data_IF_910504655007
#
_entry.id   IF_910504655007
#
_cell.length_a   1.000
_cell.length_b   1.000
_cell.length_c   1.000
_cell.angle_alpha   90.00
_cell.angle_beta   90.00
_cell.angle_gamma   90.00
#
_symmetry.space_group_name_H-M   'P 1'
#
loop_
_entity.id
_entity.type
_entity.pdbx_description
1 polymer ?
#
# COMPACT_ATOMS: atom_id res chain seq x y z
N UNK A 1 -17.85 0.48 28.01
CA UNK A 1 -17.55 -0.75 27.36
C UNK A 1 -16.35 -0.33 26.45
N UNK A 2 -15.20 -0.90 27.51
CA UNK A 2 -14.11 -0.78 26.94
C UNK A 2 -13.84 -2.14 26.30
N UNK A 3 -14.27 -3.56 26.02
CA UNK A 3 -14.23 -4.52 25.37
C UNK A 3 -14.99 -4.41 24.03
N UNK A 4 -15.88 -3.50 23.58
CA UNK A 4 -16.29 -3.38 22.39
C UNK A 4 -15.03 -2.44 21.84
N UNK A 5 -14.85 -1.50 22.16
CA UNK A 5 -13.85 -0.76 21.71
C UNK A 5 -12.49 -1.62 21.23
N UNK A 6 -12.16 -2.31 21.82
CA UNK A 6 -10.78 -3.01 21.51
C UNK A 6 -10.89 -4.01 20.35
N UNK A 7 -12.16 -4.70 19.85
CA UNK A 7 -12.33 -5.47 18.61
C UNK A 7 -12.83 -4.34 17.54
N UNK A 8 -12.68 -3.33 18.02
CA UNK A 8 -13.19 -2.41 16.72
C UNK A 8 -11.88 -1.92 15.95
N UNK A 9 -12.03 -1.58 14.51
CA UNK A 9 -10.99 -1.50 13.87
C UNK A 9 -11.05 0.01 14.08
N UNK A 10 -9.40 1.19 13.87
CA UNK A 10 -9.48 2.05 13.33
C UNK A 10 -9.97 2.82 12.64
N UNK A 11 -10.27 4.14 12.51
CA UNK A 11 -11.36 4.87 11.25
C UNK A 11 -10.14 5.07 10.54
N UNK A 12 -10.39 4.30 9.15
CA UNK A 12 -9.69 4.97 8.00
C UNK A 12 -9.95 5.08 7.07
N UNK A 13 -9.03 6.67 6.09
CA UNK A 13 -9.59 7.34 5.05
C UNK A 13 -10.09 6.28 4.06
N UNK A 14 -9.58 5.22 3.99
CA UNK A 14 -9.80 3.89 3.05
C UNK A 14 -11.29 3.89 3.10
N UNK A 15 -12.10 3.88 4.66
CA UNK A 15 -12.88 3.28 4.43
C UNK A 15 -14.70 3.36 3.60
N UNK A 16 -14.32 4.78 2.58
CA UNK A 16 -14.85 5.12 1.44
C UNK A 16 -14.83 4.19 0.20
N UNK A 17 -13.83 3.46 0.50
CA UNK A 17 -13.69 2.85 -1.01
C UNK A 17 -14.12 1.69 -1.23
N UNK A 18 -14.33 1.24 -2.42
CA UNK A 18 -15.47 0.14 -2.52
C UNK A 18 -14.46 -1.13 -1.72
N UNK A 19 -14.97 -2.56 -1.63
CA UNK A 19 -14.06 -3.20 -1.14
C UNK A 19 -12.96 -4.07 -2.13
N UNK A 20 -13.24 -4.09 -3.37
CA UNK A 20 -12.33 -4.59 -4.58
C UNK A 20 -10.83 -3.35 -4.33
N UNK A 21 -11.70 -1.73 -4.20
CA UNK A 21 -10.67 -1.06 -4.38
C UNK A 21 -9.50 -0.85 -3.45
N UNK A 22 -9.90 -1.34 -1.81
CA UNK A 22 -9.55 -1.38 -0.56
C UNK A 22 -8.34 -2.58 -0.57
N UNK A 23 -9.05 -3.99 -1.08
CA UNK A 23 -8.64 -4.67 -1.32
C UNK A 23 -7.15 -5.00 -2.36
N UNK A 24 -7.33 -4.35 -3.34
CA UNK A 24 -6.09 -3.75 -4.16
C UNK A 24 -4.98 -3.18 -3.73
N UNK A 25 -5.45 -1.87 -2.61
CA UNK A 25 -4.45 -1.54 -2.06
C UNK A 25 -3.58 -2.03 -1.38
N UNK A 26 -4.35 -3.11 -0.70
CA UNK A 26 -3.96 -3.62 0.29
C UNK A 26 -2.94 -4.91 -0.66
N UNK A 27 -3.40 -5.28 -1.35
CA UNK A 27 -1.93 -6.39 -2.16
C UNK A 27 -1.27 -5.85 -3.10
N UNK A 28 -1.43 -3.84 -3.46
CA UNK A 28 -0.43 -3.46 -3.78
C UNK A 28 0.94 -3.48 -2.80
N UNK A 29 0.87 -3.08 -1.59
CA UNK A 29 1.73 -3.11 -0.17
C UNK A 29 2.80 -4.43 -0.33
N UNK A 30 1.90 -6.13 -0.53
CA UNK A 30 1.94 -7.00 -0.14
C UNK A 30 3.12 -7.38 -1.31
N UNK A 31 2.43 -6.84 -2.74
CA UNK A 31 3.53 -7.14 -3.65
C UNK A 31 4.89 -6.52 -3.76
N UNK A 32 4.64 -5.31 -2.97
CA UNK A 32 5.88 -4.74 -3.05
C UNK A 32 6.73 -5.21 -2.14
N UNK A 33 6.19 -5.63 -1.11
CA UNK A 33 7.05 -5.94 0.12
C UNK A 33 7.62 -8.00 -0.62
N UNK A 34 7.04 -8.37 -1.19
CA UNK A 34 7.23 -10.12 -1.68
C UNK A 34 7.87 -10.02 -2.74
N UNK A 35 8.11 -8.65 -3.72
CA UNK A 35 9.06 -8.60 -4.81
C UNK A 35 10.24 -7.46 -4.72
N UNK A 36 10.20 -6.53 -3.74
CA UNK A 36 10.68 -5.78 -3.23
C UNK A 36 12.37 -6.41 -3.05
N UNK A 37 13.91 -6.19 -2.82
CA UNK A 37 14.44 -6.51 -2.07
C UNK A 37 14.64 -5.97 -1.09
N UNK A 38 14.08 -6.30 -0.04
CA UNK A 38 14.08 -6.12 1.24
C UNK A 38 15.06 -7.01 2.28
N UNK A 39 15.83 -6.08 2.22
CA UNK A 39 16.85 -6.98 3.56
C UNK A 39 16.59 -7.87 4.67
N UNK A 40 16.78 -8.82 5.23
CA UNK A 40 16.48 -9.74 6.28
C UNK A 40 16.22 -8.86 7.51
N UNK A 41 17.27 -7.89 7.82
CA UNK A 41 16.89 -7.17 8.82
C UNK A 41 16.13 -6.13 8.79
N UNK A 42 15.37 -5.86 7.43
CA UNK A 42 13.91 -4.53 7.66
C UNK A 42 13.26 -5.50 7.49
N UNK A 43 12.96 -6.36 7.43
CA UNK A 43 11.81 -7.33 6.92
C UNK A 43 10.89 -7.53 7.63
N UNK A 44 11.37 -7.26 9.62
CA UNK A 44 10.35 -7.64 10.43
C UNK A 44 9.03 -6.33 10.46
N UNK A 45 10.18 -5.05 9.78
CA UNK A 45 9.22 -3.70 9.68
C UNK A 45 8.46 -4.18 8.77
N UNK A 46 8.94 -4.36 7.56
CA UNK A 46 7.92 -4.60 6.21
C UNK A 46 6.49 -5.48 7.04
N UNK A 47 7.06 -6.75 7.48
CA UNK A 47 5.68 -7.64 8.02
C UNK A 47 4.99 -6.58 8.71
N UNK A 48 4.88 -5.88 9.86
CA UNK A 48 4.22 -5.26 11.04
C UNK A 48 3.93 -4.29 10.30
N UNK A 49 4.38 -3.60 8.87
CA UNK A 49 3.53 -2.07 8.64
C UNK A 49 2.28 -3.49 7.45
N UNK A 50 2.46 -4.45 7.38
CA UNK A 50 1.51 -5.02 6.12
C UNK A 50 0.64 -5.74 7.05
N UNK A 51 0.44 -5.97 8.36
CA UNK A 51 -0.03 -6.33 9.29
C UNK A 51 -1.02 -4.82 10.15
N UNK A 52 -0.54 -4.28 9.86
CA UNK A 52 -1.12 -2.70 10.09
C UNK A 52 -1.86 -2.58 9.47
N UNK A 53 -1.51 -2.22 8.12
CA UNK A 53 -2.26 -1.87 6.67
C UNK A 53 -3.60 -3.18 6.51
N UNK A 54 -3.53 -4.81 7.01
CA UNK A 54 -4.82 -5.04 6.70
C UNK A 54 -5.70 -4.36 7.52
N UNK A 55 -5.39 -4.40 8.85
CA UNK A 55 -6.20 -3.80 10.28
C UNK A 55 -6.99 -2.61 9.32
N UNK A 56 -6.31 -1.82 8.84
CA UNK A 56 -6.90 0.15 8.24
C UNK A 56 -7.24 -0.51 6.90
N UNK A 57 -7.22 -1.40 6.20
CA UNK A 57 -7.70 -1.93 4.67
C UNK A 57 -9.80 -2.51 5.21
N UNK A 58 -9.60 -3.14 6.40
CA UNK A 58 -10.52 -3.73 6.86
C UNK A 58 -10.81 -5.30 6.48
N UNK A 59 -8.87 -5.97 6.48
CA UNK A 59 -8.71 -7.26 5.94
C UNK A 59 -8.42 -8.14 6.81
N UNK A 60 -9.31 -9.24 6.78
CA UNK A 60 -8.71 -10.68 7.91
C UNK A 60 -7.78 -11.53 7.06
N UNK A 61 -7.58 -11.96 7.75
CA UNK A 61 -6.20 -12.93 7.68
C UNK A 61 -6.95 -13.69 6.57
N UNK A 62 -8.14 -14.61 6.92
CA UNK A 62 -8.62 -15.41 5.69
C UNK A 62 -9.26 -14.36 4.68
N UNK A 63 -9.68 -13.46 4.65
CA UNK A 63 -9.92 -12.63 3.24
C UNK A 63 -8.83 -12.56 2.55
N UNK A 64 -7.19 -12.12 3.28
CA UNK A 64 -6.17 -12.42 2.67
C UNK A 64 -5.35 -13.59 1.84
N UNK A 65 -5.62 -14.31 2.48
CA UNK A 65 -5.41 -15.56 1.74
C UNK A 65 -6.66 -16.02 0.70
N UNK A 66 -7.79 -16.08 0.69
CA UNK A 66 -8.85 -16.00 0.42
C UNK A 66 -8.53 -15.44 -1.50
N UNK A 67 -8.89 -14.22 -1.21
CA UNK A 67 -8.09 -13.30 -2.35
C UNK A 67 -6.91 -12.96 -3.32
N UNK A 68 -5.92 -13.46 -2.31
CA UNK A 68 -4.41 -13.39 -3.14
C UNK A 68 -4.36 -13.77 -4.45
N UNK A 69 -5.46 -14.66 -5.22
CA UNK A 69 -5.28 -15.66 -6.25
C UNK A 69 -5.90 -14.23 -7.26
N UNK A 70 -6.57 -13.24 -6.80
CA UNK A 70 -7.01 -12.26 -7.78
C UNK A 70 -6.77 -11.04 -7.82
N UNK A 71 -5.23 -11.27 -6.72
CA UNK A 71 -4.25 -9.81 -6.41
C UNK A 71 -2.71 -10.23 -6.96
N UNK A 72 -3.20 -10.97 -7.27
CA UNK A 72 -1.63 -11.75 -6.87
C UNK A 72 -0.19 -11.62 -8.18
N UNK A 73 -0.53 -10.74 -9.04
CA UNK A 73 0.27 -9.79 -9.87
C UNK A 73 -0.06 -7.99 -9.96
N UNK A 74 0.85 -7.37 -10.70
CA UNK A 74 0.52 -6.86 -10.25
C UNK A 74 -0.46 -5.63 -11.54
N UNK A 75 -0.71 -6.74 -12.75
CA UNK A 75 -1.89 -6.32 -13.50
C UNK A 75 -3.23 -6.47 -12.97
N UNK A 76 -3.28 -7.67 -12.27
CA UNK A 76 -4.59 -7.80 -11.65
C UNK A 76 -5.08 -6.84 -10.63
N UNK A 77 -3.80 -6.10 -9.96
CA UNK A 77 -4.27 -4.86 -9.00
C UNK A 77 -4.29 -3.52 -9.57
N UNK A 78 -4.14 -3.11 -10.52
CA UNK A 78 -3.56 -1.70 -10.86
C UNK A 78 -5.17 -1.46 -11.64
N UNK A 79 -6.15 -2.16 -12.00
CA UNK A 79 -7.29 -1.75 -12.79
C UNK A 79 -8.45 -1.21 -11.63
N UNK A 80 -8.20 -2.02 -10.38
CA UNK A 80 -8.73 -1.11 -9.66
C UNK A 80 -8.57 0.00 -8.58
N UNK A 81 -7.10 -0.27 -9.09
CA UNK A 81 -6.43 1.23 -8.13
C UNK A 81 -7.06 2.58 -9.21
N UNK A 82 -7.14 2.44 -10.17
CA UNK A 82 -7.49 3.28 -11.46
C UNK A 82 -8.70 3.74 -11.06
N UNK A 83 -9.36 3.30 -10.32
CA UNK A 83 -10.90 3.29 -10.31
C UNK A 83 -10.98 4.37 -9.09
N UNK A 84 -10.20 4.18 -8.32
CA UNK A 84 -10.39 5.44 -7.23
C UNK A 84 -9.98 6.68 -8.08
N UNK A 85 -11.40 7.30 -7.24
CA UNK A 85 -11.69 9.02 -7.98
C UNK A 85 -10.90 10.14 -6.91
N UNK A 86 -10.80 9.55 -5.35
CA UNK A 86 -10.62 10.28 -4.17
C UNK A 86 -9.00 10.58 -4.22
N UNK A 87 -8.67 11.94 -4.59
CA UNK A 87 -7.23 12.33 -5.03
C UNK A 87 -6.37 12.01 -3.46
N UNK A 88 -6.73 12.76 -2.70
CA UNK A 88 -6.16 12.33 -1.25
C UNK A 88 -6.19 11.04 -0.58
N UNK A 89 -7.15 9.97 -1.16
CA UNK A 89 -6.75 8.53 -0.94
C UNK A 89 -5.34 8.05 -1.64
N UNK A 90 -5.46 8.98 -3.30
CA UNK A 90 -4.01 8.52 -3.89
C UNK A 90 -3.07 8.99 -3.44
N UNK A 91 -2.93 9.89 -2.77
CA UNK A 91 -1.67 10.72 -1.97
C UNK A 91 -1.14 9.92 -0.80
N UNK A 92 -2.38 9.29 -0.26
CA UNK A 92 -2.26 8.43 0.83
C UNK A 92 -1.68 6.82 0.33
N UNK A 93 -1.93 6.22 -0.76
CA UNK A 93 -1.71 5.05 -1.60
C UNK A 93 0.18 5.12 -1.43
N UNK A 94 0.23 6.65 -2.30
CA UNK A 94 1.87 7.02 -2.29
C UNK A 94 2.48 7.10 -1.19
N UNK A 95 2.20 7.53 -0.92
CA UNK A 95 2.70 7.24 0.61
C UNK A 95 3.02 5.86 1.47
N UNK A 96 1.82 5.40 1.36
CA UNK A 96 2.26 3.75 1.65
C UNK A 96 3.35 3.09 1.43
N UNK A 97 3.21 3.22 -0.21
CA UNK A 97 4.03 2.39 -0.72
C UNK A 97 5.52 2.89 -0.90
N UNK A 98 5.41 4.29 -0.47
CA UNK A 98 7.08 5.27 -0.23
C UNK A 98 7.56 3.92 1.54
N UNK A 99 7.12 4.26 2.06
CA UNK A 99 7.39 2.92 3.26
C UNK A 99 7.69 2.07 3.26
N UNK A 100 7.24 1.54 1.89
CA UNK A 100 7.96 0.46 1.86
C UNK A 100 9.05 0.22 0.92
N UNK A 101 9.27 1.33 0.07
CA UNK A 101 10.26 1.22 -0.87
C UNK A 101 11.65 1.81 -0.02
N UNK A 102 11.29 2.62 1.37
CA UNK A 102 12.73 2.54 1.96
C UNK A 102 13.39 1.72 2.78
N UNK A 103 12.31 0.77 3.05
CA UNK A 103 13.31 -0.66 3.40
C UNK A 103 14.08 -1.25 2.35
N UNK A 104 14.05 -1.19 0.95
CA UNK A 104 14.78 -2.15 -0.20
C UNK A 104 16.11 -1.88 -0.07
N UNK A 105 17.06 -2.64 -0.30
CA UNK A 105 18.42 -2.68 -0.87
C UNK A 105 18.12 -2.03 -2.60
N UNK A 106 19.15 -1.15 -2.92
CA UNK A 106 19.09 -0.29 -4.04
C UNK A 106 19.77 -1.63 -5.17
N UNK A 107 18.65 -2.38 -5.90
CA UNK A 107 19.11 -3.41 -6.93
C UNK A 107 18.38 -3.05 -8.16
N UNK A 108 18.84 -3.77 -8.97
CA UNK A 108 17.78 -3.57 -10.24
C UNK A 108 16.48 -3.76 -10.34
N UNK A 109 15.67 -5.08 -9.19
CA UNK A 109 14.97 -5.40 -8.99
C UNK A 109 13.53 -3.83 -8.25
N UNK A 110 14.55 -3.23 -7.37
CA UNK A 110 14.55 -1.99 -6.67
C UNK A 110 13.70 -1.30 -7.31
N UNK A 111 14.50 -0.91 -8.73
CA UNK A 111 14.95 0.21 -9.61
C UNK A 111 13.86 -0.34 -11.10
N UNK A 112 13.77 -1.54 -11.52
CA UNK A 112 12.42 -1.69 -12.06
C UNK A 112 11.09 -1.65 -11.08
N UNK A 113 10.85 -1.70 -10.09
CA UNK A 113 9.34 -1.89 -9.29
C UNK A 113 8.95 -0.38 -9.20
N UNK A 114 10.30 0.49 -8.82
CA UNK A 114 10.18 2.16 -8.84
C UNK A 114 9.69 3.02 -10.18
N UNK A 115 10.41 2.37 -10.97
CA UNK A 115 9.67 2.90 -12.32
C UNK A 115 8.56 1.94 -12.55
N UNK A 116 7.96 1.07 -12.35
CA UNK A 116 6.43 0.60 -12.01
C UNK A 116 5.83 1.58 -11.35
N UNK A 117 6.02 1.77 -10.40
CA UNK A 117 5.43 2.56 -9.60
C UNK A 117 5.04 4.23 -9.99
N UNK A 118 6.32 4.75 -10.51
CA UNK A 118 6.21 6.12 -11.01
C UNK A 118 5.08 6.30 -12.34
N UNK A 119 5.33 5.30 -13.45
CA UNK A 119 4.31 5.31 -14.46
C UNK A 119 2.92 5.14 -14.22
N UNK A 120 2.37 4.91 -12.60
CA UNK A 120 1.32 4.42 -12.46
C UNK A 120 0.47 5.60 -11.47
N UNK A 121 1.58 6.06 -11.21
CA UNK A 121 1.29 7.05 -10.34
C UNK A 121 1.36 8.40 -11.37
N UNK A 122 2.11 8.45 -12.56
CA UNK A 122 2.09 9.45 -13.53
C UNK A 122 0.61 9.22 -14.45
N UNK A 123 -0.09 7.73 -14.58
CA UNK A 123 -1.69 7.52 -15.13
C UNK A 123 -2.43 8.05 -14.41
N UNK A 124 -2.12 8.43 -13.39
CA UNK A 124 -3.14 8.29 -11.88
C UNK A 124 -3.16 10.00 -11.75
N UNK A 125 -1.98 10.86 -12.56
CA UNK A 125 -2.46 12.23 -12.26
C UNK A 125 -1.39 12.86 -11.51
N UNK A 126 -0.32 11.99 -11.11
CA UNK A 126 0.89 12.46 -10.47
C UNK A 126 2.00 12.45 -10.91
N UNK A 127 2.64 13.52 -11.46
CA UNK A 127 3.95 14.08 -12.24
C UNK A 127 5.10 13.48 -11.22
N UNK A 128 6.28 13.59 -11.38
CA UNK A 128 7.08 13.46 -10.27
C UNK A 128 7.43 14.08 -9.39
N UNK A 129 7.55 15.48 -10.07
CA UNK A 129 7.61 16.77 -8.57
C UNK A 129 6.42 16.43 -7.77
N UNK A 130 5.38 16.31 -8.29
CA UNK A 130 4.58 16.52 -7.08
C UNK A 130 4.63 14.83 -6.48
N UNK A 131 4.65 13.91 -6.73
CA UNK A 131 5.13 12.45 -6.15
C UNK A 131 6.10 13.22 -4.86
N UNK A 132 7.51 13.62 -5.28
CA UNK A 132 7.85 13.79 -4.41
C UNK A 132 7.57 14.94 -3.33
N UNK A 133 6.62 15.78 -3.72
CA UNK A 133 6.18 16.57 -2.62
C UNK A 133 4.89 15.78 -2.11
N UNK A 134 4.50 14.61 -2.29
CA UNK A 134 3.94 13.94 -1.25
C UNK A 134 4.22 13.06 -0.31
N UNK A 135 5.43 12.66 -0.52
CA UNK A 135 6.53 11.90 0.17
C UNK A 135 7.13 12.57 0.75
N UNK A 136 7.42 13.43 0.68
CA UNK A 136 8.08 14.58 1.26
C UNK A 136 7.16 15.04 2.98
N UNK A 137 5.98 15.31 2.71
CA UNK A 137 4.90 15.70 3.36
C UNK A 137 4.31 14.72 3.97
N UNK A 138 3.90 13.48 4.02
CA UNK A 138 3.90 12.17 4.51
C UNK A 138 4.71 11.66 5.30
N UNK A 139 6.50 11.71 4.96
CA UNK A 139 7.46 11.98 5.79
C UNK A 139 7.26 11.27 6.86
N UNK A 140 7.88 10.26 7.71
CA UNK A 140 7.69 10.07 9.07
C UNK A 140 6.46 9.21 9.55
N UNK A 141 5.37 9.79 8.57
CA UNK A 141 3.83 9.05 9.48
C UNK A 141 4.20 7.60 9.81
N UNK A 142 3.73 6.80 10.91
CA UNK A 142 3.76 5.78 10.94
C UNK A 142 2.39 4.99 11.21
N UNK A 143 1.19 5.72 11.23
CA UNK A 143 0.01 5.82 11.06
C UNK A 143 -0.17 5.00 9.11
N UNK A 144 -1.06 4.14 9.06
CA UNK A 144 -1.60 3.98 7.58
C UNK A 144 -2.70 4.76 7.28
#
# INVERSE_FOLDING_TARGET
>A
MGLFSRTRKPISPYDTLEAEQRYALYFLLEYLTTRGTIPLYEMSFALQYLEKAAIYFGMTKRQIEEFKPFYNTYEKIVPYIKQIKNRQILEYMISNCSNIFILMDRSDEHKRIGEQAYKLYEELGFPYDEVRYIVNKYMYRTDI
#
